data_IF_147422742351
#
_entry.id   IF_147422742351
#
_cell.length_a   1.000
_cell.length_b   1.000
_cell.length_c   1.000
_cell.angle_alpha   90.00
_cell.angle_beta   90.00
_cell.angle_gamma   90.00
#
_symmetry.space_group_name_H-M   'P 1'
#
loop_
_entity.id
_entity.type
_entity.pdbx_description
1 polymer ?
#
# COMPACT_ATOMS: atom_id res chain seq x y z
N UNK A 1 8.28 -16.06 -30.04
CA UNK A 1 6.85 -16.88 -29.75
C UNK A 1 6.26 -16.32 -28.89
N UNK A 2 5.18 -15.46 -28.52
CA UNK A 2 4.48 -14.99 -27.48
C UNK A 2 3.64 -16.07 -27.23
N UNK A 3 3.80 -16.84 -26.04
CA UNK A 3 2.63 -17.65 -25.14
C UNK A 3 1.73 -16.46 -24.48
N UNK A 4 0.55 -17.03 -24.36
CA UNK A 4 -0.38 -16.53 -23.56
C UNK A 4 -0.34 -16.82 -22.37
N UNK A 5 -0.75 -15.65 -21.46
CA UNK A 5 -0.60 -15.75 -20.02
C UNK A 5 -1.65 -16.78 -19.52
N UNK A 6 -0.93 -17.42 -18.87
CA UNK A 6 -2.37 -18.66 -18.38
C UNK A 6 -2.88 -17.93 -17.33
N UNK A 7 -3.94 -18.39 -16.44
CA UNK A 7 -4.97 -17.84 -15.70
C UNK A 7 -4.06 -17.80 -14.26
N UNK A 8 -3.07 -18.89 -13.81
CA UNK A 8 -1.90 -18.83 -12.81
C UNK A 8 -0.80 -18.05 -12.91
N UNK A 9 -0.35 -17.46 -13.93
CA UNK A 9 0.70 -16.80 -14.19
C UNK A 9 0.24 -15.05 -13.55
N UNK A 10 1.73 -15.30 -13.44
CA UNK A 10 1.65 -13.66 -12.04
C UNK A 10 3.09 -12.77 -13.20
N UNK A 11 2.73 -11.53 -13.28
CA UNK A 11 3.36 -10.67 -13.85
C UNK A 11 3.91 -9.46 -12.60
N UNK A 12 5.10 -9.91 -12.54
CA UNK A 12 6.21 -8.61 -11.59
C UNK A 12 6.83 -7.51 -12.68
N UNK A 13 6.14 -6.01 -12.38
CA UNK A 13 7.46 -5.32 -12.01
C UNK A 13 8.27 -4.77 -11.33
N UNK A 14 8.90 -4.44 -11.21
CA UNK A 14 9.96 -3.91 -10.19
C UNK A 14 10.87 -2.79 -10.30
N UNK A 15 10.75 -1.87 -9.66
CA UNK A 15 10.60 -0.05 -10.02
C UNK A 15 11.54 0.25 -9.52
N UNK A 16 12.76 0.42 -9.10
CA UNK A 16 13.44 0.76 -7.68
C UNK A 16 13.55 2.45 -7.75
N UNK A 17 14.20 2.71 -6.75
CA UNK A 17 13.76 4.00 -5.79
C UNK A 17 14.06 5.43 -6.70
N UNK A 18 15.24 5.16 -7.10
CA UNK A 18 15.97 5.97 -8.25
C UNK A 18 15.34 6.44 -9.61
N UNK A 19 14.32 5.33 -10.04
CA UNK A 19 13.66 6.29 -11.13
C UNK A 19 12.66 7.31 -10.48
N UNK A 20 12.61 8.14 -11.30
CA UNK A 20 11.83 9.40 -10.60
C UNK A 20 10.00 9.08 -10.44
N UNK A 21 9.61 9.70 -9.43
CA UNK A 21 8.35 9.62 -9.20
C UNK A 21 6.79 9.00 -10.32
N UNK A 22 7.17 10.28 -11.17
CA UNK A 22 6.12 10.42 -12.12
C UNK A 22 6.27 9.11 -13.31
N UNK A 23 7.14 8.66 -13.69
CA UNK A 23 8.01 7.41 -14.06
C UNK A 23 7.17 6.21 -13.54
N UNK A 24 7.79 6.05 -12.53
CA UNK A 24 7.11 5.26 -11.56
C UNK A 24 5.69 4.70 -11.49
N UNK A 25 4.71 5.91 -11.39
CA UNK A 25 3.82 6.01 -11.38
C UNK A 25 2.89 6.00 -12.52
N UNK A 26 3.37 6.28 -13.81
CA UNK A 26 2.93 5.88 -15.27
C UNK A 26 2.98 4.01 -15.58
N UNK A 27 4.41 3.32 -14.63
CA UNK A 27 4.01 2.33 -14.57
C UNK A 27 3.13 1.56 -14.14
N UNK A 28 2.50 1.95 -12.78
CA UNK A 28 1.99 1.16 -12.05
C UNK A 28 0.91 1.74 -12.56
N UNK A 29 -0.11 2.46 -13.54
CA UNK A 29 -0.95 2.69 -14.27
C UNK A 29 -1.11 1.48 -15.54
N UNK A 30 0.09 1.23 -15.94
CA UNK A 30 0.18 -0.28 -17.13
C UNK A 30 -0.27 -1.47 -15.93
N UNK A 31 0.31 -1.08 -14.86
CA UNK A 31 -0.46 -2.88 -13.86
C UNK A 31 -2.07 -2.52 -13.81
N UNK A 32 -1.73 -1.87 -13.55
CA UNK A 32 -3.70 -1.18 -13.12
C UNK A 32 -4.09 -1.96 -14.26
N UNK A 33 -3.97 -1.50 -16.04
CA UNK A 33 -4.69 -1.82 -17.15
C UNK A 33 -4.48 -3.37 -17.40
N UNK A 34 -3.42 -3.85 -16.88
CA UNK A 34 -3.03 -5.43 -16.87
C UNK A 34 -3.83 -6.29 -15.94
N UNK A 35 -4.07 -5.73 -14.84
CA UNK A 35 -5.75 -6.14 -13.83
C UNK A 35 -6.60 -6.22 -14.25
N UNK A 36 -7.06 -4.86 -15.16
CA UNK A 36 -8.09 -4.69 -15.58
C UNK A 36 -8.37 -5.93 -16.69
N UNK A 37 -7.80 -6.39 -17.50
CA UNK A 37 -7.90 -7.24 -18.21
C UNK A 37 -7.54 -8.85 -17.95
N UNK A 38 -7.45 -8.82 -16.36
CA UNK A 38 -7.95 -10.11 -16.11
C UNK A 38 -6.09 -10.58 -15.70
N UNK A 39 -4.98 -9.75 -16.00
CA UNK A 39 -3.58 -10.22 -15.51
C UNK A 39 -3.24 -10.36 -13.80
N UNK A 40 -3.25 -10.98 -13.48
CA UNK A 40 -2.48 -10.88 -11.87
C UNK A 40 -0.93 -10.02 -12.31
N UNK A 41 -1.15 -8.90 -11.92
CA UNK A 41 -0.25 -7.65 -12.31
C UNK A 41 0.12 -6.89 -10.65
N UNK A 42 1.53 -6.99 -11.17
CA UNK A 42 2.17 -6.20 -9.41
C UNK A 42 2.62 -5.41 -9.82
N UNK A 43 3.61 -3.94 -9.55
CA UNK A 43 4.43 -3.28 -9.35
C UNK A 43 4.90 -3.40 -7.63
N UNK A 44 5.97 -3.50 -7.25
CA UNK A 44 6.96 -3.22 -6.02
C UNK A 44 7.87 -2.21 -6.35
N UNK A 45 8.77 -2.09 -5.69
CA UNK A 45 10.22 -1.00 -5.19
C UNK A 45 11.21 -2.54 -5.15
N UNK A 46 12.02 -2.43 -6.09
CA UNK A 46 13.55 -3.08 -5.92
C UNK A 46 13.76 -2.22 -4.92
N UNK A 47 14.73 -3.10 -3.77
CA UNK A 47 14.95 -2.81 -2.31
C UNK A 47 14.61 -1.55 -1.70
N UNK A 48 13.29 -1.92 -1.46
CA UNK A 48 12.87 -0.52 -0.89
C UNK A 48 13.47 0.68 0.38
N UNK A 49 14.28 -0.44 1.44
CA UNK A 49 15.44 0.13 1.85
C UNK A 49 16.24 1.03 1.65
N UNK A 50 16.92 0.52 0.39
CA UNK A 50 18.11 1.24 0.09
C UNK A 50 17.88 2.50 -1.00
N UNK A 51 18.83 3.64 -0.62
CA UNK A 51 18.23 4.94 -1.21
C UNK A 51 18.82 4.84 -2.25
N UNK A 52 17.91 5.98 -3.30
CA UNK A 52 18.03 6.21 -4.78
C UNK A 52 19.87 6.16 -5.46
N UNK A 53 20.41 7.35 -4.37
CA UNK A 53 22.32 7.46 -4.70
C UNK A 53 22.80 5.70 -4.45
N UNK A 54 22.51 5.14 -3.24
CA UNK A 54 22.80 3.74 -3.44
C UNK A 54 22.60 2.76 -4.87
N UNK A 55 21.35 2.71 -5.15
CA UNK A 55 20.87 2.05 -6.11
C UNK A 55 21.91 2.55 -7.68
N UNK A 56 21.92 3.68 -7.76
CA UNK A 56 22.28 3.91 -9.07
C UNK A 56 23.91 3.66 -8.61
N UNK A 57 24.79 3.68 -7.01
CA UNK A 57 26.22 2.72 -7.53
C UNK A 57 26.25 1.83 -8.06
N UNK A 58 25.19 0.96 -7.73
CA UNK A 58 24.57 -0.79 -7.66
C UNK A 58 24.69 -1.04 -8.94
N UNK A 59 24.00 -0.42 -9.76
CA UNK A 59 23.58 -0.38 -11.29
C UNK A 59 24.92 0.04 -12.24
N UNK A 60 26.06 0.52 -12.12
CA UNK A 60 27.10 0.72 -12.45
C UNK A 60 28.24 -0.57 -11.53
N UNK A 61 27.93 -1.46 -10.64
CA UNK A 61 29.41 -2.15 -9.75
C UNK A 61 28.81 -3.36 -10.86
N UNK A 62 30.25 -3.95 -10.77
CA UNK A 62 30.48 -5.60 -11.38
C UNK A 62 29.41 -6.22 -10.47
N UNK A 63 29.61 -7.38 -11.06
CA UNK A 63 29.02 -8.72 -10.63
C UNK A 63 29.68 -9.13 -9.38
N UNK A 64 31.63 -8.78 -9.21
CA UNK A 64 31.68 -9.66 -7.91
C UNK A 64 31.37 -8.29 -6.83
N UNK A 65 31.50 -7.10 -7.15
CA UNK A 65 31.26 -5.72 -6.21
C UNK A 65 29.58 -6.12 -5.68
N UNK A 66 28.68 -6.72 -6.51
CA UNK A 66 27.49 -7.29 -6.17
C UNK A 66 27.10 -8.07 -5.14
N UNK A 67 28.37 -9.23 -5.56
CA UNK A 67 28.67 -10.39 -4.70
C UNK A 67 28.45 -10.01 -3.16
N UNK A 68 29.36 -8.99 -3.20
CA UNK A 68 30.11 -8.39 -2.10
C UNK A 68 29.11 -7.06 -1.56
N UNK A 69 28.67 -6.83 -2.18
CA UNK A 69 27.73 -5.94 -1.42
C UNK A 69 26.63 -6.01 -0.25
N UNK A 70 26.53 -7.23 0.19
CA UNK A 70 25.53 -7.88 1.33
C UNK A 70 24.30 -7.70 1.33
N UNK A 71 24.16 -7.45 -0.49
CA UNK A 71 22.16 -7.18 -0.47
C UNK A 71 21.85 -8.79 -0.15
N UNK A 72 20.36 -8.59 0.92
CA UNK A 72 19.92 -9.60 0.77
C UNK A 72 19.08 -10.13 0.03
N UNK A 73 19.26 -11.07 -1.19
CA UNK A 73 18.81 -10.67 -2.29
C UNK A 73 17.58 -12.11 -1.86
N UNK A 74 17.78 -13.13 -0.60
CA UNK A 74 16.89 -14.34 -0.47
C UNK A 74 15.55 -13.59 0.75
N UNK A 75 15.35 -12.27 1.09
CA UNK A 75 14.68 -11.74 1.51
C UNK A 75 14.10 -10.99 0.62
N UNK A 76 14.65 -9.81 -0.28
CA UNK A 76 13.66 -9.39 -1.41
C UNK A 76 13.24 -10.61 -2.52
N UNK A 77 13.51 -11.45 -2.38
CA UNK A 77 12.85 -12.72 -3.33
C UNK A 77 11.75 -12.96 -2.31
N UNK A 78 11.58 -13.03 -1.33
CA UNK A 78 10.51 -13.37 0.19
C UNK A 78 9.68 -12.19 0.11
N UNK A 79 10.33 -11.04 -0.08
CA UNK A 79 9.18 -9.86 0.23
C UNK A 79 8.60 -10.02 -1.31
N UNK A 80 8.44 -10.10 -2.71
CA UNK A 80 8.15 -10.33 -3.87
C UNK A 80 7.27 -11.47 -3.66
N UNK A 81 7.10 -12.55 -3.28
CA UNK A 81 6.08 -13.62 -3.08
C UNK A 81 5.16 -13.06 -2.14
N UNK A 82 5.55 -12.49 -0.95
CA UNK A 82 4.56 -11.94 0.03
C UNK A 82 3.74 -10.80 -0.76
N UNK A 83 3.94 -10.08 -1.62
CA UNK A 83 2.88 -9.25 -2.18
C UNK A 83 2.44 -10.09 -3.20
N UNK A 84 2.39 -11.06 -3.79
CA UNK A 84 1.78 -11.77 -5.18
C UNK A 84 1.05 -12.57 -4.89
N UNK A 85 1.69 -12.93 -3.60
CA UNK A 85 0.74 -14.20 -2.63
C UNK A 85 -0.41 -13.36 -2.07
N UNK A 86 -1.65 -14.26 -2.27
CA UNK A 86 -3.05 -13.45 -1.58
C UNK A 86 -2.94 -13.94 -0.09
N UNK A 87 -3.01 -12.62 0.90
CA UNK A 87 -2.96 -12.82 1.96
C UNK A 87 -4.60 -13.77 2.85
N UNK A 88 -5.32 -13.91 1.77
CA UNK A 88 -6.59 -14.68 2.24
C UNK A 88 -7.53 -14.35 0.62
N UNK A 89 -8.69 -15.44 0.89
CA UNK A 89 -9.43 -15.48 -0.07
C UNK A 89 -10.75 -15.22 0.31
N UNK A 90 -11.81 -14.05 0.12
CA UNK A 90 -13.17 -14.02 0.82
C UNK A 90 -14.15 -13.75 -0.75
N UNK A 91 -15.55 -14.34 -0.39
CA UNK A 91 -16.23 -14.03 -0.99
C UNK A 91 -15.77 -14.20 -2.84
N UNK A 92 -14.94 -15.12 -3.54
CA UNK A 92 -14.55 -15.03 -4.78
C UNK A 92 -13.16 -13.96 -5.34
N UNK A 93 -13.12 -13.31 -3.74
CA UNK A 93 -11.70 -12.04 -3.70
C UNK A 93 -10.79 -12.68 -3.15
N UNK A 94 -9.64 -12.16 -4.27
CA UNK A 94 -7.94 -12.80 -3.65
C UNK A 94 -7.41 -11.30 -3.57
N UNK A 95 -7.39 -11.03 -1.76
CA UNK A 95 -6.81 -9.93 -0.95
C UNK A 95 -5.47 -9.82 -1.03
N UNK A 96 -4.65 -9.06 -1.44
CA UNK A 96 -3.24 -8.69 -1.24
C UNK A 96 -2.77 -7.89 -0.51
N UNK A 97 -1.31 -7.81 0.07
CA UNK A 97 -0.79 -6.73 0.28
C UNK A 97 -0.78 -5.53 -1.04
N UNK A 98 -0.74 -4.01 -0.78
CA UNK A 98 -0.64 -3.10 -1.37
C UNK A 98 0.77 -3.20 -2.15
N UNK A 99 1.17 -3.31 -3.17
CA UNK A 99 2.84 -4.08 -3.90
C UNK A 99 3.22 -2.73 -4.04
N UNK A 100 2.86 -1.60 -4.09
CA UNK A 100 3.51 -0.09 -4.17
C UNK A 100 2.56 0.88 -3.27
N UNK A 101 3.75 2.03 -2.85
CA UNK A 101 3.41 3.57 -2.53
C UNK A 101 2.29 4.07 -3.04
N UNK A 102 1.89 4.13 -4.45
CA UNK A 102 1.03 4.28 -5.14
C UNK A 102 -0.41 3.63 -4.67
N UNK A 103 -0.44 2.91 -4.36
CA UNK A 103 -1.30 1.92 -3.96
C UNK A 103 -2.68 2.48 -2.59
N UNK A 104 -1.35 2.54 -1.52
CA UNK A 104 -1.11 2.92 -0.44
C UNK A 104 -1.94 4.34 -0.58
N UNK A 105 -1.16 5.42 -1.27
CA UNK A 105 -1.65 6.51 -1.44
C UNK A 105 -3.33 6.90 -1.81
N UNK A 106 -3.58 5.79 -2.88
CA UNK A 106 -4.97 5.68 -3.67
C UNK A 106 -6.13 5.38 -2.57
N UNK A 107 -5.63 3.91 -1.59
CA UNK A 107 -6.46 3.44 -0.61
C UNK A 107 -6.64 4.69 0.32
N UNK A 108 -5.68 5.55 0.80
CA UNK A 108 -5.91 6.58 1.64
C UNK A 108 -6.97 8.28 1.15
N UNK A 109 -6.91 7.88 -0.34
CA UNK A 109 -7.75 8.55 -0.50
C UNK A 109 -9.12 8.12 -0.71
N UNK A 110 -9.07 6.82 -1.09
CA UNK A 110 -10.01 6.25 -1.24
C UNK A 110 -11.14 6.10 0.38
N UNK A 111 -10.36 5.82 1.05
CA UNK A 111 -10.98 5.95 2.30
C UNK A 111 -11.79 6.99 2.97
N UNK A 112 -11.01 8.42 2.84
CA UNK A 112 -11.45 9.61 3.04
C UNK A 112 -12.37 9.92 1.99
N UNK A 113 -12.70 9.45 0.98
CA UNK A 113 -13.88 9.69 0.33
C UNK A 113 -15.04 8.95 0.59
N UNK A 114 -14.63 7.71 0.95
CA UNK A 114 -15.98 6.54 1.04
C UNK A 114 -16.23 7.05 2.78
N UNK A 115 -15.19 7.64 3.94
CA UNK A 115 -16.09 7.64 5.28
C UNK A 115 -16.58 8.91 4.93
N UNK A 116 -16.78 9.68 4.50
CA UNK A 116 -17.90 11.35 4.08
C UNK A 116 -19.03 10.65 3.22
N UNK A 117 -19.58 9.31 2.91
CA UNK A 117 -20.80 9.19 2.45
C UNK A 117 -20.97 8.57 3.63
N UNK A 118 -23.02 9.31 3.26
CA UNK A 118 -23.29 8.18 5.07
C UNK A 118 -23.62 6.66 4.87
N UNK A 119 -23.72 5.78 4.04
CA UNK A 119 -23.72 4.43 4.13
C UNK A 119 -22.60 3.83 4.26
N UNK A 120 -21.33 4.36 4.22
CA UNK A 120 -19.96 3.86 4.26
C UNK A 120 -19.29 4.20 5.33
N UNK A 121 -19.77 5.42 6.24
CA UNK A 121 -19.36 5.72 7.31
C UNK A 121 -19.96 5.11 8.29
N UNK A 122 -21.94 4.66 7.91
CA UNK A 122 -22.60 3.61 9.20
C UNK A 122 -22.34 1.92 9.13
N UNK A 123 -21.40 1.79 7.76
CA UNK A 123 -21.04 0.59 7.76
C UNK A 123 -19.17 0.49 8.33
N UNK A 124 -18.86 2.00 8.57
CA UNK A 124 -17.39 1.99 9.16
C UNK A 124 -17.63 1.82 10.67
N UNK A 125 -18.20 2.64 10.74
CA UNK A 125 -18.85 2.86 12.50
C UNK A 125 -17.70 3.64 13.30
N UNK A 126 -17.39 3.22 14.25
CA UNK A 126 -16.15 4.27 15.15
C UNK A 126 -15.12 2.95 15.41
N UNK A 127 -14.23 3.67 14.94
CA UNK A 127 -12.90 2.36 14.93
C UNK A 127 -11.73 3.17 15.89
N UNK A 128 -11.32 2.43 17.00
CA UNK A 128 -9.64 2.82 17.64
C UNK A 128 -8.66 2.53 16.47
N UNK A 129 -7.86 3.30 16.27
CA UNK A 129 -7.07 3.32 15.53
C UNK A 129 -5.63 4.15 16.13
N UNK A 130 -4.06 3.00 16.45
CA UNK A 130 -3.06 3.75 16.37
C UNK A 130 -2.20 3.94 15.26
N UNK A 131 -2.32 3.11 14.24
CA UNK A 131 -1.42 3.38 13.05
C UNK A 131 -2.22 4.20 11.62
N UNK A 132 -1.30 5.19 11.21
CA UNK A 132 -2.32 6.43 10.05
C UNK A 132 -1.04 6.46 9.28
N UNK A 133 -1.58 6.10 7.94
CA UNK A 133 -0.71 6.27 7.16
C UNK A 133 -0.65 7.98 6.64
N UNK A 134 -0.07 8.64 6.12
CA UNK A 134 -0.08 9.90 5.87
C UNK A 134 -0.11 10.27 4.83
N UNK A 135 -0.20 10.93 3.79
CA UNK A 135 -0.23 11.51 3.00
C UNK A 135 0.77 12.84 2.91
N UNK A 136 1.82 13.26 2.66
CA UNK A 136 2.45 14.59 3.29
C UNK A 136 2.18 15.64 1.75
N UNK A 137 1.39 15.34 0.63
CA UNK A 137 0.91 16.31 -0.27
C UNK A 137 -0.22 16.66 -0.34
N UNK A 138 -1.24 15.88 -0.08
CA UNK A 138 -2.77 15.70 0.64
C UNK A 138 -2.85 16.31 1.90
N UNK A 139 -2.30 16.10 2.78
CA UNK A 139 -2.44 16.18 4.29
C UNK A 139 -3.27 15.47 4.87
N UNK A 140 -3.92 13.95 4.48
CA UNK A 140 -4.84 13.46 4.54
C UNK A 140 -3.93 12.32 5.20
N UNK A 141 -5.19 11.47 6.17
CA UNK A 141 -4.60 10.64 6.97
C UNK A 141 -5.60 9.32 6.75
N UNK A 142 -5.81 8.02 6.90
CA UNK A 142 -6.42 6.91 6.96
C UNK A 142 -5.31 5.62 7.99
N UNK A 143 -6.33 5.26 8.07
CA UNK A 143 -5.99 3.52 8.87
C UNK A 143 -4.77 2.71 8.11
N UNK A 144 -4.04 2.58 8.76
CA UNK A 144 -2.75 1.56 8.09
C UNK A 144 -3.11 0.54 7.69
N UNK A 145 -4.18 -0.46 8.33
CA UNK A 145 -4.42 -1.72 8.04
C UNK A 145 -5.55 -1.37 6.67
N UNK A 146 -6.08 -0.57 6.69
CA UNK A 146 -7.57 0.19 5.36
C UNK A 146 -6.25 0.40 3.79
N UNK A 147 -5.18 0.52 4.38
CA UNK A 147 -4.14 0.84 3.20
C UNK A 147 -3.45 0.15 2.74
N UNK A 148 -2.82 -1.01 3.67
CA UNK A 148 -2.19 -2.18 3.28
C UNK A 148 -2.82 -3.23 2.30
N UNK A 149 -3.95 -3.15 1.99
CA UNK A 149 -4.46 -4.31 1.41
C UNK A 149 -4.87 -3.82 0.09
N UNK A 150 -4.67 -4.60 -1.22
CA UNK A 150 -5.85 -4.44 -2.22
C UNK A 150 -6.64 -5.81 -2.88
N UNK A 151 -7.74 -4.89 -3.72
CA UNK A 151 -8.45 -6.51 -4.43
C UNK A 151 -7.86 -6.52 -5.77
N UNK A 152 -6.61 -6.59 -6.47
CA UNK A 152 -6.12 -6.20 -7.66
C UNK A 152 -7.21 -6.94 -8.81
N UNK A 153 -7.48 -7.97 -8.83
CA UNK A 153 -9.05 -8.06 -9.79
C UNK A 153 -9.79 -7.79 -9.26
N UNK A 154 -10.56 -7.39 -8.46
CA UNK A 154 -11.99 -7.03 -8.37
C UNK A 154 -12.68 -6.40 -9.71
N UNK A 155 -13.72 -7.18 -10.46
CA UNK A 155 -14.40 -6.76 -11.35
C UNK A 155 -15.16 -5.69 -10.81
N UNK A 156 -15.38 -4.88 -11.13
CA UNK A 156 -16.07 -3.89 -11.11
C UNK A 156 -16.80 -3.65 -12.73
N UNK A 157 -18.08 -3.10 -11.98
CA UNK A 157 -19.21 -2.88 -13.78
C UNK A 157 -18.07 -1.42 -14.37
N UNK A 158 -18.33 -1.54 -15.70
CA UNK A 158 -17.78 -0.97 -16.80
C UNK A 158 -17.60 0.49 -16.17
N UNK A 159 -18.34 1.25 -15.49
CA UNK A 159 -18.20 2.87 -14.96
C UNK A 159 -17.28 2.63 -13.37
N UNK A 160 -16.95 2.27 -12.92
CA UNK A 160 -16.35 2.79 -11.82
C UNK A 160 -14.39 1.59 -12.00
N UNK A 161 -14.01 2.88 -12.95
CA UNK A 161 -12.78 2.48 -12.97
C UNK A 161 -11.80 3.03 -12.01
N UNK A 162 -12.38 3.93 -10.95
CA UNK A 162 -10.97 4.96 -9.89
C UNK A 162 -11.08 4.04 -9.02
N UNK A 163 -12.07 3.14 -8.91
CA UNK A 163 -11.51 2.14 -7.31
C UNK A 163 -11.48 0.86 -7.89
N UNK A 164 -10.93 0.25 -8.82
CA UNK A 164 -10.71 -0.69 -9.34
C UNK A 164 -9.56 -1.39 -8.92
N UNK A 165 -9.13 -2.28 -8.36
CA UNK A 165 -8.10 -2.61 -7.87
C UNK A 165 -8.13 -2.44 -5.92
N UNK A 166 -8.78 -1.38 -5.58
CA UNK A 166 -8.56 -0.92 -4.19
C UNK A 166 -9.03 -1.18 -3.19
N UNK A 167 -8.97 -1.10 -2.21
CA UNK A 167 -9.58 -1.91 -0.81
C UNK A 167 -11.21 -0.82 -0.95
N UNK A 168 -12.07 -0.89 -0.52
CA UNK A 168 -13.36 -0.12 -0.07
C UNK A 168 -13.79 -0.85 1.06
N UNK A 169 -14.45 -0.03 2.15
CA UNK A 169 -15.02 0.20 3.23
C UNK A 169 -16.01 -0.97 3.74
N UNK A 170 -16.89 -1.50 2.76
CA UNK A 170 -17.71 -2.52 2.61
C UNK A 170 -17.13 -4.03 2.94
N UNK A 171 -15.93 -3.87 2.04
CA UNK A 171 -15.34 -5.24 1.76
C UNK A 171 -14.53 -5.10 3.45
N UNK A 172 -13.66 -4.53 3.56
CA UNK A 172 -12.79 -4.35 4.81
C UNK A 172 -13.80 -4.64 6.32
N UNK A 173 -14.76 -4.19 6.14
CA UNK A 173 -15.61 -4.53 7.40
C UNK A 173 -16.22 -5.77 7.38
N UNK A 174 -16.29 -6.46 6.39
CA UNK A 174 -16.27 -7.76 6.19
C UNK A 174 -14.77 -8.70 6.98
N UNK A 175 -14.29 -8.63 6.09
CA UNK A 175 -12.65 -9.03 6.41
C UNK A 175 -12.13 -9.13 8.09
N UNK A 176 -12.62 -7.37 8.69
CA UNK A 176 -12.10 -7.34 9.81
C UNK A 176 -12.82 -8.04 11.20
N UNK A 177 -13.99 -8.58 10.58
CA UNK A 177 -14.68 -9.28 11.81
C UNK A 177 -14.78 -10.64 11.45
N UNK A 178 -14.29 -10.87 10.40
CA UNK A 178 -14.18 -12.60 10.10
C UNK A 178 -12.68 -13.12 10.02
N UNK A 179 -11.74 -12.36 9.60
CA UNK A 179 -10.44 -13.65 9.32
C UNK A 179 -9.12 -12.81 9.92
N UNK A 180 -8.71 -13.70 11.02
CA UNK A 180 -7.97 -13.41 11.89
C UNK A 180 -6.46 -12.66 10.91
N UNK A 181 -6.22 -13.26 9.46
CA UNK A 181 -5.09 -12.94 9.11
C UNK A 181 -4.84 -11.65 8.19
N UNK A 182 -6.21 -11.20 8.19
CA UNK A 182 -6.77 -9.92 7.96
C UNK A 182 -6.03 -8.87 9.21
N UNK A 183 -4.98 -8.26 9.36
CA UNK A 183 -4.52 -8.30 10.92
C UNK A 183 -3.91 -6.71 11.00
N UNK A 184 -4.18 -6.16 12.13
CA UNK A 184 -3.42 -4.51 12.23
C UNK A 184 -1.61 -4.59 12.20
N UNK A 185 -1.21 -5.17 12.56
CA UNK A 185 0.31 -5.77 12.87
C UNK A 185 1.35 -6.06 11.48
N UNK A 186 0.33 -6.97 11.26
CA UNK A 186 1.09 -7.78 9.75
C UNK A 186 0.85 -6.30 8.50
N UNK A 187 -0.31 -5.76 8.46
CA UNK A 187 -0.21 -4.59 7.95
C UNK A 187 0.38 -3.19 8.09
N UNK A 188 1.02 -2.83 9.25
CA UNK A 188 2.48 -2.10 9.63
C UNK A 188 3.13 -2.47 8.87
N UNK A 189 3.49 -3.91 9.75
CA UNK A 189 4.74 -4.42 9.17
C UNK A 189 5.33 -4.67 7.94
N UNK A 190 4.06 -4.87 6.78
CA UNK A 190 4.39 -5.25 5.22
C UNK A 190 4.16 -3.37 5.00
N UNK A 191 4.22 -2.37 5.56
CA UNK A 191 4.15 -0.99 4.85
C UNK A 191 5.70 -0.52 5.65
N UNK A 192 5.99 -0.61 6.48
CA UNK A 192 7.18 -0.47 7.00
C UNK A 192 8.58 -1.33 6.37
N UNK A 193 8.47 -2.35 6.66
CA UNK A 193 9.79 -3.47 5.96
C UNK A 193 9.49 -3.85 4.72
N UNK A 194 8.42 -4.06 3.92
CA UNK A 194 8.06 -4.37 2.63
C UNK A 194 8.36 -3.39 1.68
N UNK A 195 7.41 -1.77 1.84
CA UNK A 195 7.31 -0.68 1.22
C UNK A 195 8.52 0.02 1.44
N UNK A 196 9.10 0.12 2.82
CA UNK A 196 9.99 1.14 2.60
C UNK A 196 9.69 2.35 3.57
N UNK A 197 8.05 2.34 4.33
CA UNK A 197 7.70 3.29 4.50
C UNK A 197 7.80 3.57 6.15
N UNK A 198 8.31 4.84 6.14
CA UNK A 198 8.97 5.36 7.60
C UNK A 198 7.62 5.64 8.62
N UNK A 199 8.16 4.80 9.92
CA UNK A 199 7.24 4.93 10.81
C UNK A 199 8.13 6.27 12.08
N UNK A 200 6.96 6.91 11.73
CA UNK A 200 7.38 8.76 12.92
C UNK A 200 6.70 8.72 14.14
N UNK A 201 6.86 9.08 15.16
CA UNK A 201 5.90 9.25 16.39
C UNK A 201 5.98 10.56 16.42
N UNK A 202 4.44 10.65 17.15
CA UNK A 202 3.87 12.37 16.85
C UNK A 202 5.29 13.35 17.99
N UNK A 203 5.35 14.13 17.28
CA UNK A 203 5.95 15.57 17.18
C UNK A 203 7.60 15.45 17.01
N UNK A 204 7.75 14.67 16.10
CA UNK A 204 8.63 14.47 15.38
C UNK A 204 8.85 15.58 14.02
N UNK A 205 7.22 15.81 14.01
CA UNK A 205 6.81 16.61 12.74
C UNK A 205 5.68 17.84 13.51
N UNK A 206 5.78 18.81 13.39
CA UNK A 206 4.94 19.80 13.79
C UNK A 206 3.59 20.06 12.80
N UNK A 207 4.15 19.74 11.46
CA UNK A 207 3.32 20.11 10.07
C UNK A 207 2.80 18.72 9.82
N UNK A 208 3.27 17.66 10.74
CA UNK A 208 1.96 16.16 10.91
C UNK A 208 1.28 16.09 11.50
N UNK A 209 1.84 16.61 13.26
CA UNK A 209 0.45 17.02 14.21
C UNK A 209 -0.42 18.22 13.87
N UNK A 210 0.09 19.15 13.24
CA UNK A 210 -1.25 20.14 12.84
C UNK A 210 -2.26 19.76 11.77
N UNK A 211 -1.38 18.86 10.42
CA UNK A 211 -2.45 18.00 9.65
C UNK A 211 -3.07 17.25 10.58
N UNK A 212 -2.93 16.48 11.57
CA UNK A 212 -3.53 15.79 12.24
C UNK A 212 -4.55 15.60 12.90
N UNK A 213 -4.34 17.06 13.69
CA UNK A 213 -5.32 17.81 14.82
C UNK A 213 -6.63 17.91 13.83
N UNK A 214 -6.07 18.92 12.52
CA UNK A 214 -7.53 18.98 11.56
C UNK A 214 -7.88 17.99 11.02
N UNK A 215 -7.42 16.94 10.59
CA UNK A 215 -7.89 15.93 10.11
C UNK A 215 -8.90 14.67 11.05
N UNK A 216 -8.30 14.84 12.16
CA UNK A 216 -9.04 13.80 12.95
C UNK A 216 -10.28 14.83 13.87
N UNK A 217 -10.18 15.45 14.08
CA UNK A 217 -11.29 17.02 14.48
C UNK A 217 -12.03 16.26 13.10
N UNK A 218 -12.24 16.33 11.69
CA UNK A 218 -13.27 16.07 10.93
C UNK A 218 -13.93 14.90 10.86
N UNK A 219 -13.03 14.03 11.06
CA UNK A 219 -13.21 12.42 11.41
C UNK A 219 -13.54 11.80 12.56
N UNK A 220 -14.13 12.41 13.92
CA UNK A 220 -14.07 12.23 14.97
C UNK A 220 -15.76 11.33 15.37
N UNK A 221 -16.24 11.17 14.47
CA UNK A 221 -17.26 10.49 14.39
C UNK A 221 -16.75 8.73 13.86
N UNK A 222 -16.03 8.65 12.83
CA UNK A 222 -15.26 7.61 12.44
C UNK A 222 -13.92 7.08 12.78
N UNK A 223 -13.27 7.46 13.91
CA UNK A 223 -12.24 7.61 14.48
C UNK A 223 -12.13 7.54 16.10
N UNK A 224 -11.52 6.77 16.56
CA UNK A 224 -10.95 7.25 18.07
C UNK A 224 -9.68 6.88 18.21
N UNK A 225 -8.86 7.72 18.45
CA UNK A 225 -7.63 7.64 18.69
C UNK A 225 -7.62 6.77 19.66
N UNK A 226 -6.11 5.72 19.32
CA UNK A 226 -5.77 4.86 20.47
C UNK A 226 -5.09 5.54 22.04
N UNK A 227 -5.35 5.30 22.96
CA UNK A 227 -5.09 6.11 24.18
C UNK A 227 -3.24 5.80 23.84
N UNK A 228 -2.37 5.18 23.30
CA UNK A 228 -1.37 5.45 23.17
C UNK A 228 -1.03 6.21 22.45
N UNK A 229 -1.61 7.15 21.84
CA UNK A 229 -1.36 8.41 21.32
C UNK A 229 -1.26 7.77 19.55
N UNK A 230 -1.00 8.23 18.68
CA UNK A 230 -1.06 7.84 17.16
C UNK A 230 0.40 7.67 16.81
N UNK A 231 0.75 6.78 15.94
CA UNK A 231 1.50 6.54 14.83
C UNK A 231 1.11 6.82 13.61
N UNK A 232 2.31 7.42 13.23
CA UNK A 232 2.30 8.09 11.45
C UNK A 232 3.25 7.23 10.64
N UNK A 233 2.82 6.47 9.42
CA UNK A 233 3.82 5.94 8.51
C UNK A 233 3.69 6.81 7.22
N UNK A 234 4.82 7.14 6.85
CA UNK A 234 4.85 8.04 5.67
C UNK A 234 5.55 7.38 4.64
N UNK A 235 4.98 7.86 3.32
CA UNK A 235 6.21 7.48 2.01
C UNK A 235 7.81 8.05 2.61
N UNK A 236 9.02 7.67 2.13
CA UNK A 236 10.49 7.46 1.96
C UNK A 236 10.38 9.05 1.16
N UNK A 237 11.62 9.30 1.65
CA UNK A 237 12.11 11.35 1.50
C UNK A 237 11.97 10.82 -0.13
N UNK A 238 12.53 9.67 -0.60
CA UNK A 238 12.71 9.89 -2.43
C UNK A 238 11.19 9.52 -2.75
N UNK A 239 10.33 9.24 -2.32
CA UNK A 239 8.61 9.24 -2.92
C UNK A 239 8.08 10.41 -3.30
#
# INVERSE_FOLDING_TARGET
MFKAFEPSDVFVSMVSSHVTRGRRNLASNTIHLLRYVGINSFQTVLLPAVEPDSIKRLNHSSLQQLEDSGLDVGAEQERVFQVVDPVLESDGHRIHFASELFEVVRNLHLWNHQISAPLAAGQWKRRTVTYFVFDPVSKLFAPSKFCAYVIPNRSSAVDDVSDAGMMNVATYCKLDQADRRFDGQRAREHLTRNLGMILTQPSESLIIDQAFAHWSKKNEASITVHPSGPKFIRPPDWY
#
